data_IF_179220656560
#
_entry.id   IF_179220656560
#
_cell.length_a   1.000
_cell.length_b   1.000
_cell.length_c   1.000
_cell.angle_alpha   90.00
_cell.angle_beta   90.00
_cell.angle_gamma   90.00
#
_symmetry.space_group_name_H-M   'P 1'
#
loop_
_entity.id
_entity.type
_entity.pdbx_description
1 polymer ?
#
# COMPACT_ATOMS: atom_id res chain seq x y z
N UNK A 1 3.48 40.83 17.75
CA UNK A 1 3.22 40.15 17.80
C UNK A 1 4.14 39.34 18.68
N UNK A 2 3.42 38.82 19.84
CA UNK A 2 3.92 37.66 20.67
C UNK A 2 4.63 36.52 19.42
N UNK A 3 5.64 36.38 19.83
CA UNK A 3 6.70 35.28 19.19
C UNK A 3 6.08 33.97 19.75
N UNK A 4 6.03 32.46 19.51
CA UNK A 4 5.46 31.60 20.12
C UNK A 4 6.88 31.21 21.09
N UNK A 5 7.05 30.79 21.60
CA UNK A 5 7.64 30.49 22.66
C UNK A 5 8.11 28.91 22.34
N UNK A 6 9.31 28.16 22.67
CA UNK A 6 9.45 26.80 22.75
C UNK A 6 8.69 25.76 23.36
N UNK A 7 7.98 26.17 24.52
CA UNK A 7 6.89 25.80 25.62
C UNK A 7 6.09 26.14 25.08
N UNK A 8 5.36 26.76 24.43
CA UNK A 8 3.78 27.06 23.73
C UNK A 8 3.95 26.00 22.52
N UNK A 9 4.90 25.94 21.89
CA UNK A 9 4.98 24.91 21.13
C UNK A 9 5.15 23.31 21.49
N UNK A 10 5.79 23.05 22.31
CA UNK A 10 5.75 21.83 23.13
C UNK A 10 4.45 21.43 23.70
N UNK A 11 3.91 22.22 24.06
CA UNK A 11 3.01 22.73 25.21
C UNK A 11 1.67 22.38 24.83
N UNK A 12 1.49 23.34 23.50
CA UNK A 12 -0.27 23.02 22.88
C UNK A 12 -0.09 22.97 21.49
N UNK A 13 0.97 23.56 20.49
CA UNK A 13 0.61 23.54 19.18
C UNK A 13 1.13 22.07 18.87
N UNK A 14 2.02 21.17 19.44
CA UNK A 14 2.61 19.94 18.77
C UNK A 14 1.54 18.48 19.42
N UNK A 15 1.44 19.12 20.41
CA UNK A 15 -0.19 17.69 20.88
C UNK A 15 -0.88 18.00 20.60
N UNK A 16 -1.66 18.76 19.94
CA UNK A 16 -3.06 19.27 19.24
C UNK A 16 -2.84 18.63 17.45
N UNK A 17 -1.42 18.77 17.02
CA UNK A 17 -1.24 18.32 15.64
C UNK A 17 -0.87 16.58 15.62
N UNK A 18 0.14 16.73 16.77
CA UNK A 18 0.20 15.15 17.78
C UNK A 18 -1.25 14.02 17.58
N UNK A 19 -2.04 14.66 18.62
CA UNK A 19 -3.79 14.00 18.44
C UNK A 19 -4.65 13.78 17.29
N UNK A 20 -4.34 14.77 16.12
CA UNK A 20 -4.65 15.06 14.43
C UNK A 20 -4.07 13.51 13.94
N UNK A 21 -2.59 13.71 13.88
CA UNK A 21 -2.18 12.68 12.91
C UNK A 21 -2.05 11.01 13.84
N UNK A 22 -2.64 11.32 15.17
CA UNK A 22 -3.06 9.76 15.30
C UNK A 22 -4.14 9.57 14.94
N UNK A 23 -5.04 10.15 15.35
CA UNK A 23 -6.81 9.71 14.76
C UNK A 23 -6.76 9.66 13.26
N UNK A 24 -5.90 10.35 12.44
CA UNK A 24 -5.51 10.20 11.04
C UNK A 24 -5.23 8.43 10.90
N UNK A 25 -3.99 8.51 11.58
CA UNK A 25 -3.27 7.29 11.05
C UNK A 25 -3.94 6.01 12.02
N UNK A 26 -4.85 6.18 12.71
CA UNK A 26 -6.06 5.23 12.96
C UNK A 26 -7.31 4.91 11.80
N UNK A 27 -7.30 5.73 11.01
CA UNK A 27 -8.02 6.12 10.15
C UNK A 27 -9.81 5.88 10.54
N UNK A 28 -10.73 6.09 9.66
CA UNK A 28 -12.01 5.93 9.97
C UNK A 28 -12.29 4.86 10.94
N UNK A 29 -13.09 4.78 12.31
CA UNK A 29 -13.48 3.65 12.76
C UNK A 29 -14.87 2.60 12.43
N UNK A 30 -15.16 1.79 11.82
CA UNK A 30 -16.46 1.06 11.60
C UNK A 30 -17.49 1.38 12.34
N UNK A 31 -18.80 1.62 12.02
CA UNK A 31 -19.48 1.33 10.65
C UNK A 31 -19.19 3.14 10.15
N UNK A 32 -18.72 3.76 10.72
CA UNK A 32 -19.01 5.43 10.13
C UNK A 32 -17.41 5.39 9.16
N UNK A 33 -17.63 5.30 7.65
CA UNK A 33 -17.10 5.65 6.96
C UNK A 33 -17.09 6.93 6.31
N UNK A 34 -17.97 7.86 7.50
CA UNK A 34 -18.72 8.98 6.15
C UNK A 34 -18.90 10.40 7.57
N UNK A 35 -17.49 10.20 8.43
CA UNK A 35 -16.96 11.56 9.30
C UNK A 35 -16.37 12.15 8.78
N UNK A 36 -15.75 13.07 9.41
CA UNK A 36 -14.68 13.83 9.31
C UNK A 36 -13.61 13.67 10.08
N UNK A 37 -12.79 12.97 10.03
CA UNK A 37 -11.69 12.28 11.30
C UNK A 37 -10.81 13.15 12.09
N UNK A 38 -10.58 14.39 11.22
CA UNK A 38 -10.39 15.85 11.85
C UNK A 38 -10.70 17.02 11.68
N UNK A 39 -10.53 18.22 12.23
CA UNK A 39 -10.91 19.34 11.53
C UNK A 39 -9.98 20.12 11.26
N UNK A 40 -9.67 20.42 9.56
CA UNK A 40 -8.58 20.82 8.90
C UNK A 40 -8.16 22.09 9.48
N UNK A 41 -8.80 23.02 9.37
CA UNK A 41 -8.51 24.58 9.33
C UNK A 41 -7.86 24.87 10.58
N UNK A 42 -8.07 24.36 12.00
CA UNK A 42 -7.29 24.50 12.86
C UNK A 42 -6.04 23.96 13.09
N UNK A 43 -5.99 22.82 12.32
CA UNK A 43 -4.69 21.64 12.26
C UNK A 43 -3.41 22.78 11.34
N UNK A 44 -4.02 22.92 10.57
CA UNK A 44 -3.43 23.52 9.67
C UNK A 44 -3.02 25.29 9.89
N UNK A 45 -3.80 25.56 10.75
CA UNK A 45 -3.51 27.20 10.79
C UNK A 45 -2.14 26.95 11.99
N UNK A 46 -2.16 25.62 12.64
CA UNK A 46 -1.37 25.41 13.53
C UNK A 46 -0.28 25.04 13.47
N UNK A 47 -0.50 24.27 12.52
CA UNK A 47 1.02 24.23 11.91
C UNK A 47 2.01 24.66 10.72
N UNK A 48 1.13 26.09 10.17
CA UNK A 48 1.58 26.83 9.41
C UNK A 48 2.16 28.11 10.56
N UNK A 49 1.46 28.41 12.17
CA UNK A 49 1.76 29.41 12.93
C UNK A 49 3.60 28.75 13.22
N UNK A 50 3.61 27.06 13.51
CA UNK A 50 5.06 26.78 13.85
C UNK A 50 5.82 27.06 12.95
N UNK A 51 5.78 26.88 11.49
CA UNK A 51 6.77 27.39 10.10
C UNK A 51 6.88 28.98 10.40
N UNK A 52 5.90 29.89 10.56
CA UNK A 52 6.24 31.44 10.46
C UNK A 52 6.70 31.40 11.67
N UNK A 53 7.46 30.80 12.77
CA UNK A 53 7.91 30.85 14.19
C UNK A 53 9.00 30.53 14.23
N UNK A 54 9.54 29.67 13.38
CA UNK A 54 10.74 28.78 13.22
C UNK A 54 10.89 27.98 13.57
N UNK A 55 10.16 27.35 13.99
CA UNK A 55 9.87 25.99 14.54
C UNK A 55 10.30 24.90 13.28
N UNK A 56 10.08 24.85 12.16
CA UNK A 56 9.78 24.20 10.95
C UNK A 56 10.62 22.90 11.18
N UNK A 57 12.54 23.01 11.85
CA UNK A 57 13.11 21.60 11.90
C UNK A 57 12.20 20.84 12.89
N UNK A 58 11.94 21.42 14.03
CA UNK A 58 11.61 20.72 14.98
C UNK A 58 10.15 20.00 15.00
N UNK A 59 9.01 20.89 13.78
CA UNK A 59 8.29 20.09 13.48
C UNK A 59 8.23 18.97 12.47
N UNK A 60 8.97 19.29 11.79
CA UNK A 60 9.19 17.93 10.99
C UNK A 60 9.93 16.77 11.68
N UNK A 61 10.83 17.13 12.54
CA UNK A 61 11.46 15.74 13.40
C UNK A 61 10.71 14.99 14.62
N UNK A 62 9.85 15.88 14.60
CA UNK A 62 8.40 15.30 15.81
C UNK A 62 7.62 14.32 14.98
N UNK A 63 7.43 14.80 13.82
CA UNK A 63 6.51 14.62 13.16
C UNK A 63 7.10 13.04 12.26
N UNK A 64 7.82 13.41 11.80
CA UNK A 64 8.78 11.95 11.10
C UNK A 64 9.06 10.82 12.47
N UNK A 65 9.28 11.34 13.59
CA UNK A 65 9.50 10.41 14.63
C UNK A 65 8.06 9.93 15.35
N UNK A 66 7.40 11.09 15.10
CA UNK A 66 5.89 10.02 15.54
C UNK A 66 5.46 9.29 14.50
N UNK A 67 5.24 9.40 13.64
CA UNK A 67 4.58 8.78 12.48
C UNK A 67 5.51 7.21 12.31
N UNK A 68 6.84 7.20 12.92
CA UNK A 68 8.02 6.23 12.56
C UNK A 68 7.45 5.31 13.95
N UNK A 69 7.35 5.85 14.92
CA UNK A 69 6.85 5.07 16.35
C UNK A 69 5.71 4.61 15.88
N UNK A 70 4.63 5.14 15.35
CA UNK A 70 3.19 4.32 15.28
C UNK A 70 3.67 3.35 13.92
N UNK A 71 4.61 3.65 13.01
CA UNK A 71 4.77 1.72 11.61
C UNK A 71 6.00 1.24 12.29
N UNK A 72 6.75 1.53 13.33
CA UNK A 72 7.18 0.24 14.29
C UNK A 72 6.13 -0.38 14.78
N UNK A 73 5.32 0.47 15.47
CA UNK A 73 4.45 -0.51 16.57
C UNK A 73 3.22 -1.52 15.31
N UNK A 74 3.28 -0.90 14.45
CA UNK A 74 2.11 -1.34 13.23
C UNK A 74 3.19 -3.09 12.63
N UNK A 75 4.24 -2.63 12.36
CA UNK A 75 5.29 -3.56 12.13
C UNK A 75 5.13 -5.20 12.96
N UNK A 76 5.64 -4.46 14.58
CA UNK A 76 5.50 -5.26 15.38
C UNK A 76 4.34 -6.02 15.45
N UNK A 77 2.91 -5.86 15.27
CA UNK A 77 1.43 -6.22 15.36
C UNK A 77 1.92 -7.13 14.21
N UNK A 78 2.15 -6.83 13.18
CA UNK A 78 1.97 -7.66 11.66
C UNK A 78 3.31 -9.24 11.69
N UNK A 79 4.00 -8.81 12.59
CA UNK A 79 5.25 -10.42 12.69
C UNK A 79 4.53 -11.06 13.36
N UNK A 80 3.28 -11.39 14.30
CA UNK A 80 2.74 -12.65 14.93
C UNK A 80 1.43 -13.06 13.53
N UNK A 81 1.57 -12.67 12.51
CA UNK A 81 0.32 -12.98 11.73
C UNK A 81 0.56 -14.16 11.41
N UNK A 82 -0.55 -15.32 10.66
CA UNK A 82 -0.26 -16.34 10.31
C UNK A 82 0.03 -15.80 8.42
N UNK A 83 0.51 -16.65 7.47
CA UNK A 83 0.91 -16.59 6.62
C UNK A 83 -0.22 -17.02 5.83
N UNK A 84 -1.80 -17.13 6.16
CA UNK A 84 -2.62 -17.40 5.48
C UNK A 84 -3.77 -15.96 5.32
N UNK A 85 -3.57 -15.07 6.48
CA UNK A 85 -3.86 -13.66 6.54
C UNK A 85 -3.02 -13.08 6.22
N UNK A 86 -1.66 -12.73 5.92
CA UNK A 86 -0.20 -11.90 5.25
C UNK A 86 -0.93 -10.88 4.77
N UNK A 87 -1.53 -11.30 3.21
CA UNK A 87 -1.95 -10.71 2.32
C UNK A 87 -3.24 -9.77 2.55
N UNK A 88 -4.13 -10.33 2.87
CA UNK A 88 -5.33 -9.38 3.36
C UNK A 88 -4.86 -8.36 4.48
N UNK A 89 -3.88 -9.03 5.38
CA UNK A 89 -3.25 -7.72 6.16
C UNK A 89 -2.75 -6.69 5.74
N UNK A 90 -2.08 -7.08 4.48
CA UNK A 90 -0.61 -5.87 4.04
C UNK A 90 -1.59 -4.94 3.22
N UNK A 91 -2.43 -5.66 2.75
CA UNK A 91 -3.39 -4.98 1.58
C UNK A 91 -4.25 -3.58 2.39
N UNK A 92 -4.56 -4.21 3.80
CA UNK A 92 -5.27 -3.36 4.15
C UNK A 92 -4.66 -2.28 4.99
N UNK A 93 -3.32 -2.88 5.63
CA UNK A 93 -2.38 -1.82 6.20
C UNK A 93 -2.00 -0.89 5.10
N UNK A 94 -1.64 -0.88 3.93
CA UNK A 94 -1.27 -0.08 2.98
C UNK A 94 -2.38 0.71 2.51
N UNK A 95 -3.50 0.36 2.09
CA UNK A 95 -5.06 1.05 2.00
C UNK A 95 -5.06 2.33 2.83
N UNK A 96 -4.63 1.66 4.26
CA UNK A 96 -5.18 2.69 5.36
C UNK A 96 -3.65 3.92 5.98
N UNK A 97 -2.61 2.91 5.26
CA UNK A 97 -1.75 4.27 5.51
C UNK A 97 -1.58 5.05 4.21
N UNK A 98 -1.78 4.53 2.98
CA UNK A 98 -2.16 5.60 1.99
C UNK A 98 -3.19 6.25 2.29
N UNK A 99 -4.49 6.00 2.67
CA UNK A 99 -5.60 7.35 3.30
C UNK A 99 -5.27 7.95 4.26
N UNK A 100 -4.31 7.92 5.32
CA UNK A 100 -3.62 8.48 6.33
C UNK A 100 -2.34 9.50 5.93
N UNK A 101 -1.75 9.16 4.85
CA UNK A 101 -0.88 10.20 4.56
C UNK A 101 -1.74 11.51 3.20
N UNK A 102 -2.98 11.27 2.75
CA UNK A 102 -3.54 11.84 2.13
C UNK A 102 -4.53 12.92 2.94
N UNK A 103 -4.14 12.65 4.51
CA UNK A 103 -5.03 13.36 5.54
C UNK A 103 -3.95 14.38 6.13
N UNK A 104 -2.79 13.55 5.97
CA UNK A 104 -1.60 14.14 6.62
C UNK A 104 -1.13 15.53 6.10
N UNK A 105 -0.52 15.08 4.83
CA UNK A 105 0.53 16.26 4.22
C UNK A 105 -0.14 17.80 3.94
N UNK A 106 -1.78 17.40 3.50
CA UNK A 106 -2.31 18.67 3.67
C UNK A 106 -2.36 19.73 4.62
N UNK A 107 -2.54 18.99 6.05
CA UNK A 107 -2.49 19.78 7.47
C UNK A 107 -0.31 20.59 7.47
N UNK A 108 0.44 19.43 6.85
CA UNK A 108 1.93 20.19 6.82
C UNK A 108 2.18 20.69 5.25
N UNK A 109 1.30 20.99 4.77
CA UNK A 109 1.60 21.63 3.03
C UNK A 109 2.85 22.53 3.18
N UNK A 110 2.60 23.84 4.03
CA UNK A 110 3.54 25.03 4.21
C UNK A 110 4.57 24.54 5.26
N UNK A 111 4.96 23.67 5.96
CA UNK A 111 5.67 22.86 6.38
C UNK A 111 6.79 22.35 4.99
N UNK A 112 6.24 21.45 4.42
CA UNK A 112 6.47 20.89 2.78
C UNK A 112 7.23 22.09 2.17
N UNK A 113 6.45 23.08 1.72
CA UNK A 113 7.17 24.32 0.95
C UNK A 113 8.44 24.72 1.39
N UNK A 114 8.51 24.64 3.14
CA UNK A 114 9.29 25.84 3.56
C UNK A 114 10.75 25.14 3.59
N UNK A 115 10.27 24.05 4.46
CA UNK A 115 11.32 23.04 4.92
C UNK A 115 11.83 22.20 4.36
N UNK A 116 10.72 21.09 3.90
CA UNK A 116 11.34 19.96 3.14
C UNK A 116 11.56 20.72 1.64
N UNK A 117 10.89 20.94 1.09
CA UNK A 117 11.14 20.73 -0.29
C UNK A 117 12.92 21.81 -0.44
N UNK A 118 12.61 22.46 0.27
CA UNK A 118 13.86 23.57 -0.07
C UNK A 118 15.11 23.69 0.85
N UNK A 119 15.21 22.79 2.42
CA UNK A 119 16.61 22.38 2.99
C UNK A 119 16.67 20.94 2.44
N UNK A 120 15.80 20.02 2.65
CA UNK A 120 15.92 18.78 2.24
C UNK A 120 15.62 18.13 0.78
N UNK A 121 15.68 18.98 -0.09
CA UNK A 121 15.26 18.75 -1.44
C UNK A 121 14.66 17.74 -1.82
N UNK A 122 13.21 17.14 -1.19
CA UNK A 122 12.27 16.46 -0.86
C UNK A 122 10.76 16.83 -1.03
N UNK A 123 9.94 15.76 -0.78
CA UNK A 123 8.33 15.58 -0.58
C UNK A 123 8.07 15.01 0.55
N UNK A 124 7.17 16.08 1.25
CA UNK A 124 7.04 14.99 1.99
C UNK A 124 5.87 13.58 2.26
N UNK A 125 5.58 13.63 1.33
CA UNK A 125 4.33 12.35 1.08
C UNK A 125 6.11 11.48 0.71
N UNK A 126 6.77 11.53 -0.25
CA UNK A 126 7.83 10.74 -0.37
C UNK A 126 8.60 10.72 0.78
N UNK A 127 9.14 11.64 1.82
CA UNK A 127 9.65 10.75 2.93
C UNK A 127 9.12 10.16 4.02
N UNK A 128 7.38 10.47 4.04
CA UNK A 128 6.38 9.38 4.75
C UNK A 128 6.26 7.95 4.13
N UNK A 129 6.20 7.70 2.80
CA UNK A 129 6.10 6.56 2.24
C UNK A 129 7.39 5.93 2.13
N UNK A 130 8.39 6.67 2.56
CA UNK A 130 10.24 5.75 2.27
C UNK A 130 10.19 5.33 3.62
N UNK A 131 9.38 6.12 4.45
CA UNK A 131 9.73 5.65 6.27
C UNK A 131 8.82 4.73 6.13
N UNK A 132 7.08 4.53 5.98
CA UNK A 132 6.83 3.45 5.80
C UNK A 132 7.17 1.90 5.00
N UNK A 133 8.04 2.28 3.96
CA UNK A 133 8.65 1.23 3.32
C UNK A 133 9.63 0.66 4.21
N UNK A 134 10.64 1.11 4.36
CA UNK A 134 11.69 1.20 5.40
C UNK A 134 11.18 0.24 6.66
N UNK A 135 9.92 0.96 7.37
CA UNK A 135 9.87 0.03 8.55
C UNK A 135 8.54 -0.92 8.59
N UNK A 136 8.00 -0.77 7.53
CA UNK A 136 6.89 -1.88 7.68
C UNK A 136 6.86 -2.87 6.08
N UNK A 137 7.70 -2.78 4.72
CA UNK A 137 7.29 -2.96 3.59
C UNK A 137 8.82 -4.09 2.99
N UNK A 138 9.66 -3.39 3.54
CA UNK A 138 10.49 -3.56 2.99
C UNK A 138 11.59 -5.13 3.93
N UNK A 139 10.91 -4.96 5.08
CA UNK A 139 11.55 -6.16 6.14
C UNK A 139 10.70 -7.63 5.43
N UNK A 140 9.34 -7.50 5.00
CA UNK A 140 8.22 -8.65 4.95
C UNK A 140 8.76 -8.60 2.38
N UNK A 141 9.04 -8.15 2.49
CA UNK A 141 8.48 -7.81 0.67
C UNK A 141 8.96 -8.94 -0.02
N UNK A 142 10.06 -9.41 0.31
CA UNK A 142 10.11 -11.08 0.08
C UNK A 142 9.05 -12.08 0.20
N UNK A 143 9.03 -12.30 1.22
CA UNK A 143 7.64 -12.60 2.14
C UNK A 143 6.93 -12.74 1.11
N UNK A 144 6.01 -11.69 1.03
CA UNK A 144 4.85 -11.14 0.72
C UNK A 144 5.17 -11.86 -0.66
N UNK A 145 6.00 -11.51 -1.76
CA UNK A 145 6.37 -11.64 -3.27
C UNK A 145 6.10 -13.29 -3.81
N UNK A 146 6.50 -14.31 -2.75
CA UNK A 146 6.80 -15.01 -2.78
C UNK A 146 5.45 -16.18 -2.32
N UNK A 147 4.44 -15.17 -1.63
CA UNK A 147 2.97 -15.78 -1.17
C UNK A 147 1.99 -15.13 -2.00
N UNK A 148 2.43 -13.84 -2.72
CA UNK A 148 1.50 -13.42 -3.97
C UNK A 148 1.90 -14.65 -5.13
N UNK A 149 2.86 -15.07 -5.78
CA UNK A 149 3.31 -15.74 -6.19
C UNK A 149 2.88 -17.56 -6.32
N UNK A 150 2.31 -17.91 -5.08
CA UNK A 150 2.42 -19.28 -4.60
C UNK A 150 0.73 -19.30 -4.79
N UNK A 151 0.00 -18.39 -3.68
CA UNK A 151 -1.48 -18.09 -4.65
C UNK A 151 -1.82 -18.12 -5.68
N UNK A 152 -1.07 -17.52 -6.42
CA UNK A 152 -1.92 -17.19 -8.19
C UNK A 152 -1.59 -18.79 -8.47
N UNK A 153 -0.42 -19.37 -8.40
CA UNK A 153 -0.27 -20.11 -9.22
C UNK A 153 -0.59 -21.91 -8.34
N UNK A 154 -0.69 -22.09 -7.20
CA UNK A 154 -1.13 -23.22 -6.47
C UNK A 154 -2.40 -23.15 -5.95
N UNK A 155 -3.08 -22.10 -5.58
CA UNK A 155 -4.27 -21.65 -5.02
C UNK A 155 -5.19 -20.65 -5.79
N UNK A 156 -5.40 -20.50 -7.03
CA UNK A 156 -6.14 -19.37 -8.21
C UNK A 156 -7.54 -19.39 -6.71
N UNK A 157 -7.98 -18.22 -7.22
CA UNK A 157 -8.95 -17.51 -6.23
C UNK A 157 -9.36 -17.70 -4.85
N UNK A 158 -8.58 -18.21 -3.83
CA UNK A 158 -8.10 -18.44 -2.90
C UNK A 158 -8.29 -17.03 -2.36
N UNK A 159 -8.02 -16.04 -2.73
CA UNK A 159 -7.84 -14.38 -2.70
C UNK A 159 -8.27 -13.78 -3.40
N UNK A 160 -9.54 -12.64 -3.26
CA UNK A 160 -9.59 -11.90 -4.64
C UNK A 160 -8.86 -11.68 -5.03
N UNK A 161 -9.10 -11.52 -6.34
CA UNK A 161 -8.20 -11.21 -7.71
C UNK A 161 -7.87 -9.52 -7.30
N UNK A 162 -9.27 -8.91 -6.77
CA UNK A 162 -8.83 -7.09 -6.96
C UNK A 162 -7.89 -7.00 -6.04
N UNK A 163 -7.91 -7.79 -5.01
CA UNK A 163 -7.10 -7.55 -3.70
C UNK A 163 -5.77 -7.65 -4.08
N UNK A 164 -5.13 -8.79 -4.55
CA UNK A 164 -3.94 -9.01 -4.86
C UNK A 164 -3.85 -7.79 -6.05
N UNK A 165 -4.33 -7.63 -7.40
CA UNK A 165 -3.73 -6.56 -7.65
C UNK A 165 -3.54 -5.33 -7.71
N UNK A 166 -4.76 -5.09 -6.39
CA UNK A 166 -4.61 -3.78 -6.08
C UNK A 166 -2.99 -3.54 -5.09
N UNK A 167 -3.12 -4.51 -4.30
CA UNK A 167 -1.96 -5.13 -3.07
C UNK A 167 -0.64 -4.67 -4.05
N UNK A 168 -0.33 -5.08 -5.74
CA UNK A 168 0.90 -5.20 -6.30
C UNK A 168 1.12 -3.76 -6.69
N UNK A 169 -0.11 -2.86 -6.85
CA UNK A 169 0.02 -1.66 -7.66
C UNK A 169 0.27 -0.59 -6.74
N UNK A 170 -0.34 -0.90 -5.35
CA UNK A 170 0.08 -0.18 -4.57
C UNK A 170 1.54 -0.45 -3.71
N UNK A 171 1.73 -1.47 -3.89
CA UNK A 171 3.37 -1.89 -3.64
C UNK A 171 4.35 -0.64 -5.00
N UNK A 172 3.36 -1.19 -6.20
CA UNK A 172 4.77 -0.23 -7.39
C UNK A 172 4.53 1.49 -7.00
N UNK A 173 3.11 1.68 -6.36
CA UNK A 173 2.97 3.24 -6.15
C UNK A 173 4.23 3.85 -5.04
N UNK A 174 4.25 2.75 -4.01
CA UNK A 174 4.87 3.04 -3.35
C UNK A 174 6.52 3.09 -2.89
N UNK A 175 7.17 2.11 -3.82
CA UNK A 175 7.82 2.17 -4.25
C UNK A 175 8.76 1.07 -5.70
N UNK A 176 8.65 2.28 -6.70
CA UNK A 176 8.94 1.24 -8.43
C UNK A 176 9.91 0.30 -8.18
N UNK A 177 11.11 0.55 -7.52
CA UNK A 177 12.06 -0.63 -7.02
C UNK A 177 11.99 -1.80 -6.97
N UNK A 178 10.88 -2.16 -6.16
CA UNK A 178 9.90 -3.65 -5.85
C UNK A 178 9.57 -4.42 -7.23
N UNK A 179 9.09 -3.55 -8.58
CA UNK A 179 8.99 -4.32 -9.63
C UNK A 179 10.33 -4.62 -10.55
N UNK A 180 11.48 -3.83 -10.23
CA UNK A 180 12.82 -4.23 -10.94
C UNK A 180 13.02 -5.60 -9.75
N UNK A 181 13.32 -5.50 -8.69
CA UNK A 181 12.93 -6.54 -7.94
C UNK A 181 12.07 -7.75 -8.04
N UNK A 182 11.66 -7.78 -8.55
CA UNK A 182 10.33 -9.10 -8.68
C UNK A 182 9.56 -8.98 -9.94
N UNK A 183 10.39 -9.16 -10.99
CA UNK A 183 9.35 -8.28 -11.95
C UNK A 183 8.28 -9.41 -13.04
N UNK A 184 8.61 -10.57 -12.17
CA UNK A 184 7.51 -11.68 -12.90
C UNK A 184 6.05 -11.83 -12.24
N UNK A 185 6.36 -11.29 -10.65
CA UNK A 185 5.25 -10.95 -9.71
C UNK A 185 4.43 -9.69 -10.49
N UNK A 186 5.22 -8.40 -10.78
CA UNK A 186 4.66 -7.51 -10.71
C UNK A 186 4.05 -7.29 -12.46
N UNK A 187 4.66 -8.16 -13.37
CA UNK A 187 4.05 -7.85 -14.70
C UNK A 187 3.24 -8.63 -15.07
N UNK A 188 2.63 -9.78 -14.05
CA UNK A 188 1.05 -10.16 -13.78
C UNK A 188 -0.23 -9.14 -13.75
N UNK A 189 0.40 -8.10 -13.51
CA UNK A 189 -1.10 -7.28 -12.90
C UNK A 189 -0.47 -5.79 -13.73
N UNK A 190 0.52 -5.38 -13.93
CA UNK A 190 1.11 -4.07 -14.26
C UNK A 190 1.77 -4.13 -15.78
N UNK A 191 0.99 -4.03 -16.92
CA UNK A 191 1.45 -3.70 -17.92
C UNK A 191 3.06 -2.70 -18.44
N UNK A 192 4.22 -3.44 -19.16
CA UNK A 192 4.61 -2.92 -19.27
C UNK A 192 6.42 -2.90 -18.24
N UNK A 193 6.44 -3.58 -16.70
CA UNK A 193 7.05 -3.89 -15.92
C UNK A 193 8.60 -5.22 -16.77
N UNK A 194 8.03 -5.92 -17.54
CA UNK A 194 8.93 -6.35 -18.87
C UNK A 194 9.25 -6.18 -19.71
N UNK A 195 10.53 -6.17 -20.26
CA UNK A 195 10.88 -5.52 -21.61
C UNK A 195 10.30 -5.75 -22.68
N UNK A 196 10.02 -5.37 -23.69
CA UNK A 196 9.35 -6.21 -24.72
C UNK A 196 9.84 -6.88 -25.72
N UNK A 197 8.90 -7.87 -25.89
CA UNK A 197 9.21 -9.12 -26.95
C UNK A 197 10.41 -8.79 -27.81
N UNK A 198 11.53 -9.32 -27.65
CA UNK A 198 12.59 -9.43 -28.98
C UNK A 198 12.07 -10.53 -29.80
N UNK A 199 12.76 -10.51 -30.84
CA UNK A 199 12.31 -11.54 -32.01
C UNK A 199 12.72 -12.77 -31.74
N UNK A 200 13.62 -12.63 -31.02
CA UNK A 200 14.78 -13.78 -30.73
C UNK A 200 14.26 -14.98 -29.96
N UNK A 201 13.33 -14.19 -29.34
CA UNK A 201 12.56 -14.56 -27.66
C UNK A 201 11.51 -15.52 -28.07
N UNK A 202 10.87 -15.39 -29.26
CA UNK A 202 9.22 -15.97 -29.64
C UNK A 202 9.06 -17.19 -29.90
N UNK A 203 10.77 -18.47 -30.25
CA UNK A 203 10.57 -19.30 -30.21
C UNK A 203 10.46 -19.65 -28.65
N UNK A 204 11.10 -19.74 -27.89
CA UNK A 204 11.17 -19.47 -25.98
C UNK A 204 9.76 -19.89 -25.69
N UNK A 205 8.93 -18.81 -26.13
CA UNK A 205 7.87 -18.26 -25.49
C UNK A 205 6.64 -19.30 -26.22
N UNK A 206 7.00 -19.74 -27.86
CA UNK A 206 6.09 -20.99 -28.16
C UNK A 206 5.96 -22.47 -27.62
N UNK A 207 7.66 -22.39 -27.27
CA UNK A 207 8.12 -23.81 -26.45
C UNK A 207 7.23 -23.99 -24.97
N UNK A 208 6.91 -23.20 -24.23
CA UNK A 208 6.78 -22.93 -22.99
C UNK A 208 5.12 -22.88 -22.86
N UNK A 209 4.11 -22.23 -23.97
CA UNK A 209 2.82 -21.70 -24.17
C UNK A 209 2.53 -23.38 -24.64
N UNK A 210 3.19 -24.57 -25.24
CA UNK A 210 3.32 -25.91 -25.87
C UNK A 210 3.00 -26.43 -24.75
N UNK A 211 4.13 -26.41 -23.26
CA UNK A 211 4.50 -27.21 -22.61
C UNK A 211 3.13 -26.59 -21.56
N UNK A 212 2.73 -25.95 -21.37
CA UNK A 212 1.36 -25.43 -20.69
C UNK A 212 0.53 -25.84 -21.00
N UNK A 213 -0.08 -25.60 -22.47
CA UNK A 213 -1.18 -26.56 -23.13
C UNK A 213 -0.95 -28.05 -22.81
N UNK A 214 0.00 -28.60 -22.96
CA UNK A 214 0.33 -30.22 -22.25
C UNK A 214 0.59 -30.50 -21.03
N UNK A 215 0.37 -29.50 -19.87
CA UNK A 215 0.52 -29.72 -18.87
C UNK A 215 -1.43 -30.08 -18.24
N UNK A 216 -1.80 -28.24 -18.75
CA UNK A 216 -3.24 -28.47 -18.97
C UNK A 216 -4.24 -29.44 -19.24
N UNK A 217 -3.92 -29.83 -20.35
CA UNK A 217 -4.35 -31.14 -20.97
C UNK A 217 -4.65 -32.23 -20.45
N UNK A 218 -3.42 -32.88 -19.71
CA UNK A 218 -3.39 -33.86 -18.89
C UNK A 218 -3.78 -33.34 -17.62
N UNK A 219 -4.03 -32.67 -16.96
CA UNK A 219 -4.57 -32.06 -15.94
C UNK A 219 -6.21 -32.24 -16.15
N UNK A 220 -6.50 -31.64 -17.05
CA UNK A 220 -8.24 -31.47 -17.36
C UNK A 220 -8.72 -32.53 -18.13
N UNK A 221 -7.62 -33.90 -18.60
CA UNK A 221 -8.13 -35.12 -18.81
C UNK A 221 -7.93 -36.37 -17.30
N UNK A 222 -7.62 -35.81 -16.76
CA UNK A 222 -7.45 -36.79 -15.10
C UNK A 222 -8.75 -35.53 -14.13
N UNK A 223 -9.45 -34.96 -14.70
CA UNK A 223 -10.51 -34.56 -14.40
C UNK A 223 -12.24 -35.55 -15.44
N UNK A 224 -12.18 -36.18 -14.50
CA UNK A 224 -13.25 -36.77 -15.72
C UNK A 224 -14.63 -36.16 -15.64
N UNK A 225 -15.24 -36.41 -16.77
CA UNK A 225 -16.50 -35.92 -17.18
C UNK A 225 -18.16 -36.24 -16.61
N UNK A 226 -18.03 -35.10 -15.54
CA UNK A 226 -19.41 -34.76 -15.18
C UNK A 226 -19.93 -33.68 -15.28
N UNK A 227 -19.22 -33.24 -16.39
CA UNK A 227 -20.48 -32.25 -17.24
C UNK A 227 -22.02 -32.89 -17.54
N UNK A 228 -23.22 -32.77 -16.75
CA UNK A 228 -23.92 -32.88 -17.32
C UNK A 228 -24.90 -31.74 -17.84
N UNK A 229 -24.85 -32.53 -19.30
CA UNK A 229 -25.53 -32.49 -20.23
C UNK A 229 -26.62 -31.54 -19.89
N UNK A 230 -26.91 -30.28 -19.28
CA UNK A 230 -28.33 -29.89 -19.83
C UNK A 230 -29.34 -30.51 -20.87
N UNK A 231 -29.85 -31.63 -20.59
CA UNK A 231 -31.41 -31.79 -21.78
C UNK A 231 -31.89 -30.94 -21.38
N UNK A 232 -32.13 -30.76 -22.67
CA UNK A 232 -33.15 -29.13 -22.84
C UNK A 232 -34.69 -30.80 -23.18
N UNK A 233 -35.62 -30.60 -22.78
CA UNK A 233 -36.42 -31.69 -22.73
C UNK A 233 -37.32 -30.94 -23.59
N UNK A 234 -37.44 -31.66 -25.50
CA UNK A 234 -38.10 -31.26 -26.02
C UNK A 234 -39.48 -32.58 -25.88
N UNK A 235 -40.60 -32.39 -25.86
CA UNK A 235 -41.78 -32.99 -26.27
C UNK A 235 -42.46 -33.67 -25.02
N UNK A 236 -43.81 -32.26 -24.96
CA UNK A 236 -44.93 -33.06 -24.63
C UNK A 236 -45.86 -32.32 -25.40
N UNK A 237 -46.35 -33.25 -26.12
CA UNK A 237 -47.62 -34.04 -27.03
C UNK A 237 -48.10 -35.16 -26.66
N UNK A 238 -49.12 -35.11 -26.14
CA UNK A 238 -50.42 -35.65 -25.75
C UNK A 238 -51.29 -35.15 -24.69
#
# INVERSE_FOLDING_TARGET
MTGMTIEDYRNTYWPQLQVAVDRLLQGPQPPYHTGRVIEFEPMYSAAYKCVCQQHSEALYNDLMSHVHKHFLKVAMEMQHLDDFQLIDSYYTIIHRVLYSLDGIIPIFTYLNKVYVSTKLSSDLRTELQNLFCKSVIDPVIEKLMVMVKQTTERTPFSIAPHVLASLVKSLHNLNPEYAQRYPQVFAGYIPGVLPAMREHELSSYINETQELQASLRQSWVSSSPRGKKRCLDEEMHT
#
